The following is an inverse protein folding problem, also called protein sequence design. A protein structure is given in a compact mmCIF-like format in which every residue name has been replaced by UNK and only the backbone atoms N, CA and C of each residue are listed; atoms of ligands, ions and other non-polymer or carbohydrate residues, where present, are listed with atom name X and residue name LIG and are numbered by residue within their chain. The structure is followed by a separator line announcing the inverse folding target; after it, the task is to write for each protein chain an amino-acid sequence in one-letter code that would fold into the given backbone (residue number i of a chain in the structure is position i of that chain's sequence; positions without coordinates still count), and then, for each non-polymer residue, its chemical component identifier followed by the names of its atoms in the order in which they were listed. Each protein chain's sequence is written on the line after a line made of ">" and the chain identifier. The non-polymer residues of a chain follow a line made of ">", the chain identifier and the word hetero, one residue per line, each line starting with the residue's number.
data_IF_671678969732
#
_entry.id   IF_671678969732
#
_cell.length_a   1.000
_cell.length_b   1.000
_cell.length_c   1.000
_cell.angle_alpha   90.00
_cell.angle_beta   90.00
_cell.angle_gamma   90.00
#
_symmetry.space_group_name_H-M   'P 1'
#
loop_
_entity.id
_entity.type
_entity.pdbx_description
1 polymer ?
#
# COMPACT_ATOMS: atom_id res chain seq x y z
N UNK A 1 19.73 3.08 -10.47
CA UNK A 1 18.74 2.04 -10.67
C UNK A 1 17.56 3.32 -9.89
N UNK A 2 16.40 2.81 -10.92
CA UNK A 2 15.08 3.72 -9.58
C UNK A 2 14.42 2.81 -8.90
N UNK A 3 14.11 3.80 -8.02
CA UNK A 3 12.86 3.62 -7.48
C UNK A 3 11.73 3.90 -7.38
N UNK A 4 10.73 3.18 -7.22
CA UNK A 4 9.16 3.37 -7.24
C UNK A 4 8.22 2.90 -6.00
N UNK A 5 7.71 3.56 -5.71
CA UNK A 5 6.73 3.19 -5.01
C UNK A 5 5.13 3.43 -5.20
N UNK A 6 3.84 2.88 -4.58
CA UNK A 6 2.63 2.75 -4.99
C UNK A 6 2.21 3.45 -3.43
N UNK A 7 1.20 4.75 -3.57
CA UNK A 7 0.71 5.14 -2.68
C UNK A 7 -0.76 4.76 -2.99
N UNK A 8 -1.59 4.16 -1.44
CA UNK A 8 -3.54 4.15 -1.63
C UNK A 8 -3.74 5.93 -1.96
N UNK A 9 -4.71 6.62 -2.20
CA UNK A 9 -5.31 7.45 -2.46
C UNK A 9 -7.26 6.96 -2.27
N UNK A 10 -7.57 6.95 -0.91
CA UNK A 10 -8.44 6.70 0.17
C UNK A 10 -9.27 7.47 0.38
N UNK A 11 -11.12 7.16 0.27
CA UNK A 11 -12.10 8.12 1.06
C UNK A 11 -11.58 8.11 2.56
N UNK A 12 -13.19 8.60 3.20
CA UNK A 12 -13.02 8.69 4.18
C UNK A 12 -13.35 6.98 4.91
N UNK A 13 -13.72 6.43 4.31
CA UNK A 13 -14.06 5.14 4.87
C UNK A 13 -13.13 4.06 3.97
N UNK A 14 -11.90 4.12 3.84
CA UNK A 14 -10.83 3.55 3.57
C UNK A 14 -11.15 3.07 2.12
N UNK A 15 -12.13 3.50 1.01
CA UNK A 15 -12.57 2.56 0.23
C UNK A 15 -11.27 3.45 -0.85
N UNK A 16 -10.26 2.68 -1.91
CA UNK A 16 -9.68 3.20 -2.92
C UNK A 16 -10.06 3.27 -3.89
N UNK A 17 -9.73 4.75 -4.38
CA UNK A 17 -9.84 5.79 -5.37
C UNK A 17 -9.04 4.99 -6.69
N UNK A 18 -7.58 4.91 -6.21
CA UNK A 18 -6.47 4.83 -7.20
C UNK A 18 -5.28 4.63 -6.52
N UNK A 19 -4.19 4.61 -7.37
CA UNK A 19 -2.63 4.71 -6.61
C UNK A 19 -1.84 5.64 -7.14
N UNK A 20 -1.19 6.78 -6.64
CA UNK A 20 -0.20 7.35 -7.05
C UNK A 20 1.35 6.34 -6.88
N UNK A 21 1.76 6.52 -8.04
CA UNK A 21 2.89 5.94 -8.49
C UNK A 21 3.78 7.28 -8.26
N UNK A 22 4.89 7.04 -7.10
CA UNK A 22 6.21 8.12 -6.93
C UNK A 22 7.61 7.14 -7.47
N UNK A 23 8.33 8.21 -7.56
CA UNK A 23 9.50 7.61 -8.55
C UNK A 23 10.78 8.59 -7.93
N UNK A 24 11.81 8.10 -7.71
CA UNK A 24 12.91 8.50 -7.63
C UNK A 24 13.95 7.86 -8.77
N UNK A 25 15.11 8.64 -9.16
CA UNK A 25 16.05 8.17 -10.70
C UNK A 25 17.14 7.80 -9.43
N UNK A 26 18.85 7.11 -9.93
CA UNK A 26 19.87 6.66 -9.40
C UNK A 26 20.42 7.71 -7.94
N UNK A 27 20.02 8.89 -8.49
CA UNK A 27 21.19 10.14 -7.75
C UNK A 27 20.26 10.40 -6.43
N UNK A 28 19.56 9.76 -5.87
CA UNK A 28 18.76 9.92 -4.41
C UNK A 28 17.75 11.46 -4.44
N UNK A 29 18.28 12.26 -5.62
CA UNK A 29 17.64 13.72 -5.56
C UNK A 29 17.28 13.78 -5.94
N UNK A 30 15.81 14.13 -5.81
CA UNK A 30 14.50 14.85 -6.40
C UNK A 30 14.71 15.91 -7.48
N UNK A 31 15.36 15.43 -8.71
CA UNK A 31 16.28 16.69 -9.70
C UNK A 31 15.23 16.37 -10.68
N UNK A 32 15.05 17.51 -11.38
CA UNK A 32 14.10 17.32 -12.62
C UNK A 32 13.08 16.36 -12.66
N UNK A 33 11.69 17.26 -12.40
CA UNK A 33 10.39 16.29 -12.45
C UNK A 33 10.09 15.80 -13.97
N UNK A 34 10.89 16.48 -14.92
CA UNK A 34 10.53 15.95 -15.93
C UNK A 34 11.19 14.40 -16.54
N UNK A 35 12.42 13.72 -15.92
CA UNK A 35 13.03 12.97 -16.17
C UNK A 35 12.49 11.50 -14.74
N UNK A 36 11.98 12.25 -13.96
CA UNK A 36 11.00 11.14 -12.89
C UNK A 36 9.44 11.32 -13.24
N UNK A 37 9.14 12.24 -13.94
CA UNK A 37 8.21 11.41 -14.43
C UNK A 37 8.12 10.92 -15.58
N UNK A 38 8.99 11.22 -16.61
CA UNK A 38 9.18 10.31 -18.09
C UNK A 38 9.77 8.70 -17.30
N UNK A 39 10.61 8.54 -16.40
CA UNK A 39 10.69 7.15 -15.92
C UNK A 39 9.31 6.31 -15.09
N UNK A 40 8.62 7.09 -14.79
CA UNK A 40 7.29 7.00 -14.08
C UNK A 40 6.84 6.00 -14.89
N UNK A 41 6.54 7.02 -16.20
CA UNK A 41 5.91 6.57 -17.11
C UNK A 41 6.42 4.96 -17.74
N UNK A 42 7.65 5.47 -18.24
CA UNK A 42 8.21 4.52 -18.86
C UNK A 42 8.36 2.74 -17.70
N UNK A 43 8.28 3.25 -16.22
CA UNK A 43 8.67 1.60 -15.79
C UNK A 43 6.97 1.35 -15.49
N UNK A 44 6.05 2.40 -15.90
CA UNK A 44 4.99 1.43 -15.77
C UNK A 44 4.05 0.96 -16.88
N UNK A 45 4.88 1.73 -18.10
CA UNK A 45 4.58 0.86 -19.75
C UNK A 45 5.10 -0.40 -19.40
N UNK A 46 5.86 -0.60 -18.98
CA UNK A 46 6.88 -1.97 -18.80
C UNK A 46 5.92 -2.92 -17.94
N UNK A 47 5.37 -2.63 -16.91
CA UNK A 47 5.25 -3.47 -15.86
C UNK A 47 3.62 -3.28 -15.38
N UNK A 48 3.00 -2.39 -16.47
CA UNK A 48 1.46 -2.00 -16.01
C UNK A 48 0.78 -2.49 -17.40
N UNK A 49 1.34 -3.70 -18.45
CA UNK A 49 0.92 -5.02 -18.65
C UNK A 49 -0.13 -5.90 -17.74
N UNK A 50 0.50 -5.79 -16.67
CA UNK A 50 -0.33 -6.94 -15.49
C UNK A 50 -0.90 -5.76 -14.88
N UNK A 51 -2.60 -6.04 -14.88
CA UNK A 51 -3.26 -5.17 -13.51
C UNK A 51 -3.03 -6.02 -12.46
N UNK A 52 -1.50 -6.73 -11.92
CA UNK A 52 -1.37 -7.30 -10.84
C UNK A 52 -0.87 -6.39 -9.92
N UNK A 53 -0.04 -4.82 -9.84
CA UNK A 53 -0.27 -4.10 -9.71
C UNK A 53 -1.05 -2.82 -8.64
N UNK A 54 -1.98 -2.84 -9.28
CA UNK A 54 -3.13 -1.85 -9.13
C UNK A 54 -4.56 -2.67 -8.77
N UNK A 55 -4.50 -3.80 -9.20
CA UNK A 55 -5.57 -4.68 -8.37
C UNK A 55 -7.24 -3.87 -9.46
N UNK A 56 -6.58 -3.55 -10.95
CA UNK A 56 -7.68 -2.92 -11.45
C UNK A 56 -8.25 -1.39 -11.71
N UNK A 57 -7.46 -0.93 -10.02
CA UNK A 57 -7.75 0.49 -9.89
C UNK A 57 -7.08 1.53 -10.87
N UNK A 58 -7.27 2.75 -11.02
CA UNK A 58 -6.23 4.09 -11.85
C UNK A 58 -5.19 4.38 -10.84
N UNK A 59 -4.93 4.64 -11.95
CA UNK A 59 -3.33 4.92 -11.39
C UNK A 59 -3.09 6.37 -11.64
N UNK A 60 -2.23 7.39 -11.02
CA UNK A 60 -2.50 8.67 -10.58
C UNK A 60 -0.87 8.90 -10.86
N UNK A 61 -0.25 9.72 -12.50
CA UNK A 61 0.82 9.81 -12.77
C UNK A 61 1.21 11.33 -13.34
N UNK A 62 2.38 11.79 -12.90
CA UNK A 62 2.61 13.21 -13.03
C UNK A 62 2.77 13.39 -14.80
N UNK A 63 2.63 14.01 -15.32
CA UNK A 63 2.81 14.55 -16.74
C UNK A 63 3.52 16.05 -16.75
N UNK A 64 4.66 16.30 -16.96
CA UNK A 64 4.69 17.20 -17.25
C UNK A 64 4.38 18.20 -19.16
N UNK A 65 4.54 19.38 -19.06
CA UNK A 65 4.60 19.70 -20.58
C UNK A 65 5.31 18.91 -21.66
N UNK A 66 6.26 18.65 -21.34
CA UNK A 66 6.77 17.86 -22.12
C UNK A 66 6.40 16.28 -22.88
N UNK A 67 5.79 15.64 -21.96
CA UNK A 67 5.45 14.41 -22.19
C UNK A 67 3.43 14.86 -22.39
N UNK A 68 2.91 15.67 -21.83
CA UNK A 68 1.55 15.73 -22.81
C UNK A 68 2.35 15.92 -24.68
N UNK A 69 3.01 17.11 -24.62
CA UNK A 69 3.38 17.34 -26.00
C UNK A 69 3.50 16.24 -27.20
N UNK A 70 3.73 15.35 -26.62
CA UNK A 70 4.51 13.86 -26.98
C UNK A 70 3.16 12.94 -26.98
N UNK A 71 2.26 13.33 -26.48
CA UNK A 71 1.25 12.07 -26.41
C UNK A 71 1.12 11.15 -25.98
N UNK A 72 2.42 11.22 -24.61
CA UNK A 72 2.93 10.27 -23.83
C UNK A 72 1.36 9.38 -23.09
N UNK A 73 0.56 10.48 -22.97
CA UNK A 73 -0.67 9.55 -21.99
C UNK A 73 -1.58 9.08 -22.95
N UNK A 74 -1.61 9.07 -24.12
CA UNK A 74 -2.53 7.83 -25.48
C UNK A 74 -1.58 6.87 -25.15
N UNK A 75 -0.82 6.31 -24.59
CA UNK A 75 -0.37 4.83 -24.43
C UNK A 75 -1.04 4.15 -23.20
N UNK A 76 -1.53 5.08 -22.74
CA UNK A 76 -2.52 4.55 -21.49
C UNK A 76 -4.01 4.59 -21.87
N UNK A 77 -4.79 3.35 -21.48
CA UNK A 77 -6.02 3.59 -21.89
C UNK A 77 -6.77 4.74 -20.91
N UNK A 78 -7.69 5.47 -20.98
CA UNK A 78 -8.04 6.43 -20.36
C UNK A 78 -9.23 6.08 -19.16
N UNK A 79 -9.44 4.56 -18.80
CA UNK A 79 -9.80 4.04 -17.42
C UNK A 79 -8.78 3.45 -16.55
N UNK A 80 -7.96 3.45 -17.02
CA UNK A 80 -6.69 3.10 -16.32
C UNK A 80 -6.08 4.26 -15.68
N UNK A 81 -6.03 5.34 -16.05
CA UNK A 81 -4.40 6.54 -16.01
C UNK A 81 -5.34 7.50 -15.31
N UNK A 82 -4.95 8.02 -14.22
CA UNK A 82 -5.59 9.87 -13.93
C UNK A 82 -4.28 10.30 -14.37
N UNK A 83 -4.62 11.48 -15.02
CA UNK A 83 -3.29 12.53 -15.62
C UNK A 83 -3.06 13.61 -14.38
N UNK A 84 -2.03 13.93 -14.02
CA UNK A 84 -1.62 14.44 -12.58
C UNK A 84 -0.84 15.70 -13.85
N UNK A 85 -0.80 16.90 -13.15
CA UNK A 85 -0.57 18.32 -13.68
C UNK A 85 -0.32 19.31 -13.01
N UNK A 86 0.86 19.92 -12.66
CA UNK A 86 0.87 21.15 -11.91
C UNK A 86 0.09 21.98 -12.68
N UNK A 87 -0.41 23.37 -11.82
CA UNK A 87 -0.92 24.30 -12.28
C UNK A 87 0.47 25.34 -12.83
N UNK A 88 1.84 24.79 -12.84
CA UNK A 88 2.13 25.91 -13.42
C UNK A 88 2.00 25.50 -15.13
N UNK A 89 1.91 24.60 -15.59
CA UNK A 89 1.30 23.88 -16.58
C UNK A 89 0.07 24.84 -17.27
N UNK A 90 -0.95 25.18 -16.58
CA UNK A 90 -1.81 25.84 -17.21
C UNK A 90 -1.42 27.67 -17.23
N UNK A 91 -0.45 28.04 -17.21
CA UNK A 91 -0.04 29.57 -17.77
C UNK A 91 -0.02 29.70 -18.83
N UNK A 92 0.10 28.41 -19.89
CA UNK A 92 0.36 28.40 -21.49
C UNK A 92 -1.01 28.34 -22.35
N UNK A 93 -1.95 28.88 -23.01
CA UNK A 93 -3.25 28.58 -23.34
C UNK A 93 -3.09 27.70 -24.37
N UNK A 94 -1.89 26.43 -24.87
CA UNK A 94 -1.55 25.54 -25.56
C UNK A 94 -1.69 24.38 -24.55
N UNK A 95 -1.07 24.62 -23.26
CA UNK A 95 -1.55 23.23 -22.74
C UNK A 95 -3.01 23.02 -22.30
N UNK A 96 -3.66 24.73 -21.61
CA UNK A 96 -4.93 24.26 -22.00
C UNK A 96 -5.53 23.37 -22.57
N UNK A 97 -5.55 24.23 -24.16
CA UNK A 97 -6.63 23.45 -25.07
C UNK A 97 -5.48 21.76 -25.36
N UNK A 98 -4.61 21.41 -25.14
CA UNK A 98 -4.01 20.57 -24.84
C UNK A 98 -5.38 19.56 -24.35
N UNK A 99 -5.25 19.84 -22.41
CA UNK A 99 -5.90 19.00 -21.05
C UNK A 99 -7.35 18.87 -21.72
N UNK A 100 -8.05 20.07 -22.18
CA UNK A 100 -9.29 20.33 -22.96
C UNK A 100 -9.36 18.84 -24.06
N UNK A 101 -8.76 18.83 -24.80
CA UNK A 101 -8.80 17.47 -25.84
C UNK A 101 -8.31 16.08 -25.00
N UNK A 102 -7.36 16.32 -23.94
CA UNK A 102 -7.46 14.65 -23.44
C UNK A 102 -8.73 14.68 -22.67
N UNK A 103 -9.13 15.50 -21.93
CA UNK A 103 -10.45 15.19 -21.55
C UNK A 103 -11.69 15.35 -22.03
N UNK A 104 -11.70 15.50 -23.50
CA UNK A 104 -12.63 14.98 -24.34
C UNK A 104 -12.63 13.31 -25.08
N UNK A 105 -10.62 12.89 -25.12
CA UNK A 105 -10.52 11.72 -24.99
C UNK A 105 -10.42 10.31 -24.04
N UNK A 106 -11.54 11.37 -22.80
CA UNK A 106 -11.86 10.35 -21.72
C UNK A 106 -11.45 10.21 -20.38
N UNK A 107 -9.98 11.03 -20.66
CA UNK A 107 -8.89 11.05 -19.57
C UNK A 107 -9.56 11.95 -18.37
N UNK A 108 -9.26 11.33 -16.85
CA UNK A 108 -9.42 12.42 -15.96
C UNK A 108 -7.80 12.99 -15.58
N UNK A 109 -8.28 14.22 -15.06
CA UNK A 109 -7.45 15.37 -15.24
C UNK A 109 -7.85 15.47 -13.22
N UNK A 110 -6.36 14.93 -12.64
CA UNK A 110 -6.15 15.90 -11.38
C UNK A 110 -4.80 16.79 -11.60
N UNK A 111 -5.23 18.17 -10.79
CA UNK A 111 -4.66 19.39 -10.61
C UNK A 111 -3.19 19.21 -9.58
N UNK A 112 -2.21 19.44 -9.53
CA UNK A 112 -1.50 19.85 -7.86
C UNK A 112 -1.20 21.44 -7.93
N UNK A 113 -1.49 21.60 -6.40
CA UNK A 113 -1.23 22.42 -5.67
C UNK A 113 -1.94 23.64 -6.55
N UNK A 114 -3.12 23.60 -6.96
CA UNK A 114 -3.80 24.01 -7.54
C UNK A 114 -3.66 25.84 -6.75
N UNK A 115 -3.38 26.59 -7.25
CA UNK A 115 -4.32 28.54 -6.90
C UNK A 115 -4.90 28.88 -7.25
N UNK A 116 -5.76 29.51 -6.38
CA UNK A 116 -6.99 30.17 -7.22
C UNK A 116 -6.75 31.63 -8.26
N UNK A 117 -6.41 31.80 -9.39
CA UNK A 117 -6.34 32.77 -10.18
C UNK A 117 -7.92 32.72 -11.06
N UNK A 118 -7.81 33.82 -11.72
CA UNK A 118 -9.52 33.85 -12.41
C UNK A 118 -9.30 33.75 -14.04
N UNK A 119 -7.98 32.97 -14.27
CA UNK A 119 -7.83 32.36 -15.91
C UNK A 119 -7.88 31.49 -15.52
N UNK A 120 -7.99 30.36 -14.93
CA UNK A 120 -8.32 29.25 -14.37
C UNK A 120 -9.62 28.51 -14.93
N UNK A 121 -10.54 29.63 -14.84
CA UNK A 121 -12.32 29.19 -14.43
C UNK A 121 -12.80 28.72 -16.08
N UNK A 122 -11.71 28.54 -17.13
CA UNK A 122 -12.22 28.10 -18.56
C UNK A 122 -11.54 26.75 -18.51
N UNK A 123 -10.85 26.27 -17.22
CA UNK A 123 -10.14 24.68 -17.79
C UNK A 123 -10.63 24.21 -16.41
N UNK A 124 -11.24 24.49 -15.44
CA UNK A 124 -11.95 24.21 -14.36
C UNK A 124 -13.14 23.06 -14.92
N UNK A 125 -13.62 23.43 -16.05
CA UNK A 125 -14.38 22.12 -16.39
C UNK A 125 -14.13 20.79 -17.01
N UNK A 126 -12.59 20.90 -17.16
CA UNK A 126 -11.88 19.97 -17.55
C UNK A 126 -11.00 19.30 -16.93
N UNK A 127 -11.40 19.63 -15.36
CA UNK A 127 -10.79 18.78 -14.37
C UNK A 127 -11.60 17.97 -13.40
N UNK A 128 -11.08 16.99 -12.34
CA UNK A 128 -11.82 16.07 -11.83
C UNK A 128 -11.77 16.21 -10.85
N UNK A 129 -10.20 16.43 -10.63
CA UNK A 129 -9.64 16.16 -8.88
C UNK A 129 -9.04 17.38 -8.85
N UNK A 130 -8.72 18.13 -7.64
CA UNK A 130 -7.59 19.40 -7.08
C UNK A 130 -6.89 18.66 -5.84
N UNK A 131 -5.73 18.89 -6.32
CA UNK A 131 -4.76 17.92 -5.09
C UNK A 131 -4.42 19.20 -3.98
N UNK A 132 -4.05 18.87 -2.69
CA UNK A 132 -3.72 19.95 -1.74
C UNK A 132 -2.36 18.96 -1.02
N UNK A 133 -1.22 19.51 -0.96
CA UNK A 133 -0.60 19.15 -0.15
C UNK A 133 -0.34 19.54 1.44
N UNK A 134 -0.51 18.80 1.93
CA UNK A 134 -0.11 18.82 3.67
C UNK A 134 0.76 18.56 4.55
N UNK A 135 1.82 18.52 3.43
CA UNK A 135 3.11 18.10 4.57
C UNK A 135 3.67 19.16 4.44
N UNK A 136 3.73 19.98 3.81
CA UNK A 136 4.23 21.64 3.63
C UNK A 136 3.79 22.71 3.20
N UNK A 137 3.76 23.93 3.99
CA UNK A 137 3.56 25.42 3.44
C UNK A 137 1.85 25.50 4.72
N UNK A 138 1.77 26.47 4.00
CA UNK A 138 0.43 27.15 4.50
C UNK A 138 -0.99 26.78 4.39
N UNK A 139 -1.46 26.38 5.02
CA UNK A 139 -2.99 25.68 4.80
C UNK A 139 -4.26 26.49 4.73
N UNK A 140 -3.54 28.33 5.40
CA UNK A 140 -4.65 29.37 5.12
C UNK A 140 -5.60 28.92 4.40
N UNK A 141 -5.23 29.07 3.06
CA UNK A 141 -5.87 29.58 1.73
C UNK A 141 -6.67 28.15 1.43
N UNK A 142 -6.44 26.77 1.86
CA UNK A 142 -7.14 25.81 1.63
C UNK A 142 -8.80 25.94 1.25
N UNK A 143 -9.16 26.27 2.25
CA UNK A 143 -10.77 26.06 3.15
C UNK A 143 -11.50 26.98 1.85
N UNK A 144 -11.05 28.17 1.04
CA UNK A 144 -11.49 28.88 0.40
C UNK A 144 -10.65 28.26 -1.14
N UNK A 145 -9.80 27.48 -1.37
CA UNK A 145 -9.86 26.75 -2.36
C UNK A 145 -10.93 25.14 -2.53
N UNK A 146 -11.22 24.90 -1.48
CA UNK A 146 -11.70 23.67 -1.28
C UNK A 146 -13.63 24.26 -1.60
N UNK A 147 -13.80 25.27 -0.89
CA UNK A 147 -15.21 25.65 -1.36
C UNK A 147 -15.73 26.37 -2.64
N UNK A 148 -14.29 26.96 -3.04
CA UNK A 148 -14.73 27.06 -4.56
C UNK A 148 -14.34 25.85 -5.28
N UNK A 149 -13.80 24.79 -5.45
CA UNK A 149 -13.61 23.91 -6.19
C UNK A 149 -14.61 23.05 -6.18
N UNK A 150 -15.78 22.87 -4.63
CA UNK A 150 -16.65 22.46 -4.47
C UNK A 150 -17.90 22.84 -5.15
N UNK A 151 -18.07 24.01 -5.04
CA UNK A 151 -19.00 25.11 -6.34
C UNK A 151 -18.67 24.12 -7.85
N UNK A 152 -18.09 24.23 -8.16
CA UNK A 152 -17.73 24.01 -9.55
C UNK A 152 -17.71 22.08 -9.38
N UNK A 153 -18.34 21.59 -8.71
CA UNK A 153 -18.37 19.97 -8.72
C UNK A 153 -17.05 19.22 -8.48
N UNK A 154 -15.87 19.70 -8.20
CA UNK A 154 -14.57 18.98 -8.30
C UNK A 154 -14.20 18.33 -7.14
N UNK A 155 -14.11 17.37 -7.17
CA UNK A 155 -13.30 16.35 -5.98
C UNK A 155 -11.75 16.80 -5.32
N UNK A 156 -11.60 16.68 -4.02
CA UNK A 156 -10.17 17.33 -3.57
C UNK A 156 -9.98 16.09 -3.08
N UNK A 157 -8.39 16.04 -3.31
CA UNK A 157 -7.31 14.90 -2.41
C UNK A 157 -6.26 16.17 -2.22
N UNK A 158 -6.57 15.40 -0.42
CA UNK A 158 -4.94 15.81 -0.02
C UNK A 158 -4.44 14.62 0.24
N UNK A 159 -3.06 15.18 0.07
CA UNK A 159 -1.77 14.45 0.12
C UNK A 159 -0.76 14.97 0.76
N UNK A 160 0.21 14.09 0.97
CA UNK A 160 1.08 14.46 2.31
C UNK A 160 0.91 14.12 3.59
N UNK A 161 -0.30 13.45 3.92
CA UNK A 161 -0.76 13.30 5.20
C UNK A 161 0.15 12.06 5.67
N UNK A 162 1.07 12.83 6.85
CA UNK A 162 1.74 11.54 7.59
C UNK A 162 1.24 11.78 9.23
N UNK A 163 0.61 12.28 9.24
CA UNK A 163 0.16 12.59 10.81
C UNK A 163 -1.23 12.56 10.82
N UNK A 164 -1.85 12.60 11.74
CA UNK A 164 -3.10 12.19 12.23
C UNK A 164 -3.70 14.07 12.61
N UNK A 165 -3.30 14.79 13.01
CA UNK A 165 -3.57 16.35 12.73
C UNK A 165 -3.66 16.71 11.12
N UNK A 166 -2.53 16.35 10.23
CA UNK A 166 -2.99 16.91 8.87
C UNK A 166 -3.93 16.25 8.57
N UNK A 167 -4.31 15.04 9.28
CA UNK A 167 -5.43 14.43 8.08
C UNK A 167 -6.65 14.45 9.00
N UNK A 168 -6.80 15.06 10.00
CA UNK A 168 -8.07 15.71 10.44
C UNK A 168 -7.93 17.10 10.05
N UNK A 169 -7.51 17.75 10.00
CA UNK A 169 -7.56 19.19 9.48
C UNK A 169 -7.63 18.71 7.91
N UNK A 170 -7.30 17.99 7.39
CA UNK A 170 -8.04 17.93 5.60
C UNK A 170 -9.56 17.19 5.68
N UNK A 171 -9.70 16.76 6.74
CA UNK A 171 -11.19 16.07 7.10
C UNK A 171 -12.15 17.46 7.35
N UNK A 172 -11.71 18.33 8.11
CA UNK A 172 -12.37 18.66 8.38
C UNK A 172 -12.92 20.12 7.63
N UNK A 173 -11.76 20.45 6.75
CA UNK A 173 -11.92 21.29 5.56
C UNK A 173 -13.02 20.37 4.60
N UNK A 174 -12.83 19.21 4.42
CA UNK A 174 -13.60 18.81 3.70
C UNK A 174 -13.23 18.16 2.40
N UNK A 175 -12.02 17.30 2.47
CA UNK A 175 -11.65 17.57 1.25
C UNK A 175 -12.31 15.18 1.44
N UNK A 176 -12.58 15.06 -0.52
CA UNK A 176 -13.36 14.28 -0.33
C UNK A 176 -12.19 12.51 -0.45
N UNK A 177 -10.80 13.05 -0.58
CA UNK A 177 -9.74 11.87 -0.85
C UNK A 177 -8.75 12.38 0.26
N UNK A 178 -7.63 11.16 0.63
CA UNK A 178 -6.65 11.23 1.38
C UNK A 178 -5.76 10.41 1.08
N UNK A 179 -4.64 10.46 0.97
CA UNK A 179 -2.96 10.16 0.33
C UNK A 179 -2.07 10.33 1.73
N UNK A 180 -1.10 9.33 1.61
CA UNK A 180 -0.23 9.37 2.20
C UNK A 180 0.23 8.11 3.70
N UNK A 181 1.31 8.14 4.59
CA UNK A 181 1.30 7.46 5.01
C UNK A 181 0.20 7.08 6.78
N UNK A 182 0.15 8.23 6.89
CA UNK A 182 -0.62 7.84 8.41
C UNK A 182 -2.34 7.15 7.34
N UNK A 183 -2.80 7.59 6.20
CA UNK A 183 -4.01 7.10 5.75
C UNK A 183 -3.90 5.82 5.40
N UNK A 184 -3.06 5.17 5.04
CA UNK A 184 -2.89 4.10 4.59
C UNK A 184 -2.87 2.66 5.72
N UNK A 185 -2.64 3.48 6.88
CA UNK A 185 -2.60 2.83 8.35
C UNK A 185 -3.90 3.14 9.16
N UNK A 186 -4.73 4.08 8.98
CA UNK A 186 -6.08 4.46 9.56
C UNK A 186 -7.12 3.51 9.59
N UNK A 187 -7.94 3.28 10.77
CA UNK A 187 -8.79 2.92 10.98
C UNK A 187 -10.15 3.29 10.56
N UNK A 188 -11.26 3.20 10.03
CA UNK A 188 -12.47 3.61 10.11
C UNK A 188 -12.91 3.77 11.58
N UNK A 189 -13.41 4.54 11.67
CA UNK A 189 -14.30 5.46 13.09
C UNK A 189 -15.19 4.39 13.72
N UNK A 190 -15.92 3.63 12.81
CA UNK A 190 -16.75 2.67 13.10
C UNK A 190 -16.27 1.52 13.56
N UNK A 191 -14.98 1.31 13.70
CA UNK A 191 -14.63 -0.28 13.91
C UNK A 191 -14.93 -0.79 15.48
N UNK A 192 -16.04 -1.42 15.77
CA UNK A 192 -16.02 -2.29 17.14
C UNK A 192 -14.52 -2.81 17.81
N UNK A 193 -14.30 -2.61 18.83
CA UNK A 193 -13.13 -3.29 19.45
C UNK A 193 -13.41 -5.00 19.36
N UNK A 194 -13.03 -5.61 18.14
CA UNK A 194 -13.37 -6.86 18.46
C UNK A 194 -12.35 -7.13 19.35
N UNK A 195 -12.87 -8.35 20.27
CA UNK A 195 -11.95 -9.49 20.94
C UNK A 195 -11.10 -10.44 19.89
N UNK A 196 -9.97 -9.71 18.90
CA UNK A 196 -8.86 -10.28 18.14
C UNK A 196 -7.94 -11.48 19.17
N UNK A 197 -7.57 -11.12 20.38
CA UNK A 197 -6.61 -12.24 21.24
C UNK A 197 -7.60 -13.06 21.62
N UNK A 198 -9.46 -13.43 21.52
CA UNK A 198 -10.31 -14.07 22.05
C UNK A 198 -10.33 -15.46 21.09
N UNK A 199 -10.09 -16.88 20.86
CA UNK A 199 -10.97 -17.97 19.91
C UNK A 199 -9.61 -18.30 19.26
N UNK A 200 -9.98 -19.52 18.45
CA UNK A 200 -9.45 -20.34 17.34
C UNK A 200 -8.19 -19.43 16.69
N UNK A 201 -8.46 -18.57 16.54
CA UNK A 201 -7.50 -17.92 15.64
C UNK A 201 -6.28 -17.33 15.99
N UNK A 202 -6.23 -17.11 17.44
CA UNK A 202 -5.21 -16.82 18.23
C UNK A 202 -4.29 -18.28 18.16
N UNK A 203 -4.70 -19.35 18.66
CA UNK A 203 -4.21 -20.30 18.97
C UNK A 203 -3.53 -20.82 17.49
N UNK A 204 -4.26 -20.45 16.37
CA UNK A 204 -3.50 -20.71 15.26
C UNK A 204 -2.62 -19.61 14.81
N UNK A 205 -2.23 -18.42 15.10
CA UNK A 205 -1.10 -17.94 15.33
C UNK A 205 0.07 -18.09 15.90
N UNK A 206 -0.66 -18.30 17.60
CA UNK A 206 0.80 -18.76 18.24
C UNK A 206 1.34 -20.15 17.87
N UNK A 207 0.32 -21.12 17.22
CA UNK A 207 0.79 -22.73 17.05
C UNK A 207 2.00 -22.42 15.09
N UNK A 208 1.44 -21.54 14.40
CA UNK A 208 2.45 -20.84 13.21
C UNK A 208 3.51 -20.33 13.40
N UNK A 209 3.63 -19.79 14.47
CA UNK A 209 4.75 -18.90 14.97
C UNK A 209 5.72 -19.58 15.64
N UNK A 210 5.85 -21.04 15.94
CA UNK A 210 6.46 -21.46 16.57
C UNK A 210 7.71 -21.90 15.38
N UNK A 211 8.86 -21.87 16.11
CA UNK A 211 10.10 -22.36 15.21
C UNK A 211 10.05 -23.96 14.38
N UNK A 212 9.22 -24.57 15.10
CA UNK A 212 8.49 -25.84 14.22
C UNK A 212 7.22 -26.02 14.57
N UNK A 213 6.86 -26.54 13.71
CA UNK A 213 5.07 -26.24 13.13
C UNK A 213 4.54 -27.79 13.31
N UNK A 214 4.08 -27.74 14.51
CA UNK A 214 3.21 -28.86 14.77
C UNK A 214 2.16 -29.01 13.57
N UNK A 215 1.93 -29.76 12.65
CA UNK A 215 0.78 -29.98 11.73
C UNK A 215 -0.35 -30.59 12.69
N UNK A 216 0.25 -31.23 13.47
CA UNK A 216 -1.12 -32.15 14.32
C UNK A 216 -1.60 -30.80 14.70
N UNK A 217 -0.79 -30.26 15.42
CA UNK A 217 -1.49 -28.86 16.38
C UNK A 217 -2.48 -28.04 15.19
N UNK A 218 -1.75 -27.52 14.50
CA UNK A 218 -2.76 -26.45 14.03
C UNK A 218 -4.04 -27.56 12.72
N UNK A 219 -3.78 -28.54 12.71
CA UNK A 219 -5.18 -29.64 12.53
C UNK A 219 -6.13 -29.14 12.92
N UNK A 220 -5.51 -29.37 14.42
CA UNK A 220 -6.75 -29.74 15.25
C UNK A 220 -7.12 -28.48 16.02
N UNK A 221 -6.64 -27.67 15.64
CA UNK A 221 -7.01 -26.12 15.91
C UNK A 221 -8.28 -25.39 14.70
N UNK A 222 -7.84 -26.17 13.24
CA UNK A 222 -8.54 -25.70 12.42
C UNK A 222 -9.79 -26.15 12.35
N UNK A 223 -9.84 -28.16 12.32
CA UNK A 223 -11.00 -28.40 12.67
C UNK A 223 -12.04 -28.86 13.39
N UNK A 224 -11.82 -27.72 14.57
CA UNK A 224 -12.82 -27.46 15.84
C UNK A 224 -13.75 -26.64 14.85
N UNK A 225 -13.24 -25.67 13.85
CA UNK A 225 -14.03 -24.21 13.89
C UNK A 225 -14.51 -24.68 12.47
N UNK A 226 -15.73 -25.10 11.81
CA UNK A 226 -16.16 -24.94 10.71
C UNK A 226 -16.16 -24.24 10.13
N UNK A 227 -15.94 -23.10 9.86
CA UNK A 227 -15.98 -21.90 9.25
C UNK A 227 -14.21 -21.90 8.54
N UNK A 228 -13.28 -22.18 9.69
CA UNK A 228 -12.00 -22.30 9.17
C UNK A 228 -11.51 -23.21 8.22
N UNK A 229 -12.33 -24.94 8.61
CA UNK A 229 -12.04 -25.94 7.80
C UNK A 229 -12.89 -25.68 6.24
N UNK A 230 -14.12 -25.07 6.17
CA UNK A 230 -14.50 -25.07 5.23
C UNK A 230 -13.45 -24.19 4.00
N UNK A 231 -13.16 -22.61 5.15
CA UNK A 231 -12.36 -21.74 3.74
C UNK A 231 -11.08 -22.34 3.69
N UNK A 232 -10.53 -22.97 4.39
CA UNK A 232 -9.08 -24.24 4.04
C UNK A 232 -9.55 -24.70 2.43
N UNK A 233 -10.15 -25.70 2.65
CA UNK A 233 -10.88 -26.77 2.16
C UNK A 233 -11.43 -26.05 0.45
N UNK A 234 -11.69 -24.83 0.79
CA UNK A 234 -12.09 -24.29 -0.86
C UNK A 234 -10.94 -23.05 -1.30
N UNK A 235 -10.23 -22.88 -0.36
CA UNK A 235 -9.13 -21.93 -1.04
C UNK A 235 -8.10 -23.10 -1.90
N UNK A 236 -7.90 -24.46 -1.15
CA UNK A 236 -7.04 -25.94 -1.88
C UNK A 236 -6.99 -26.20 -2.81
N UNK A 237 -8.75 -26.45 -3.42
CA UNK A 237 -9.46 -27.08 -3.63
C UNK A 237 -9.73 -26.08 -4.91
N UNK A 238 -9.64 -24.40 -5.05
CA UNK A 238 -9.31 -23.78 -6.02
C UNK A 238 -8.65 -23.31 -7.22
N UNK A 239 -8.68 -23.44 -8.40
CA UNK A 239 -8.56 -23.14 -9.51
C UNK A 239 -6.63 -22.91 -9.68
N UNK A 240 -6.05 -22.23 -8.64
CA UNK A 240 -4.71 -21.65 -8.09
C UNK A 240 -4.24 -22.85 -8.03
N UNK A 241 -4.42 -24.37 -7.18
CA UNK A 241 -3.70 -25.00 -6.48
C UNK A 241 -3.68 -26.46 -8.21
N UNK A 242 -4.71 -26.09 -8.98
CA UNK A 242 -4.69 -27.03 -9.92
C UNK A 242 -4.82 -28.27 -9.68
N UNK A 243 -5.26 -29.21 -8.12
CA UNK A 243 -5.44 -30.64 -7.85
C UNK A 243 -5.99 -31.05 -8.61
N UNK A 244 -5.27 -32.43 -8.98
CA UNK A 244 -5.89 -33.76 -9.90
C UNK A 244 -6.93 -33.92 -8.74
N UNK A 245 -6.89 -34.19 -7.29
CA UNK A 245 -7.82 -34.88 -6.74
C UNK A 245 -7.84 -33.71 -5.70
N UNK A 246 -9.30 -33.41 -5.45
CA UNK A 246 -9.71 -32.56 -4.10
C UNK A 246 -9.09 -33.07 -2.97
N UNK A 247 -8.67 -32.14 -2.31
CA UNK A 247 -8.46 -32.22 -1.11
C UNK A 247 -9.80 -32.36 0.11
N UNK A 248 -9.82 -33.61 1.00
CA UNK A 248 -11.29 -33.68 1.81
C UNK A 248 -10.84 -33.73 2.51
N UNK A 249 -9.85 -33.64 3.48
CA UNK A 249 -9.43 -33.19 4.82
C UNK A 249 -8.89 -32.21 5.15
N UNK A 250 -8.48 -31.81 6.48
CA UNK A 250 -7.93 -30.08 7.14
C UNK A 250 -6.21 -30.85 6.41
N UNK A 251 -5.55 -32.23 7.46
CA UNK A 251 -4.28 -32.43 7.37
C UNK A 251 -3.70 -32.39 5.71
N UNK A 252 -4.35 -33.38 4.93
CA UNK A 252 -4.30 -33.05 2.87
C UNK A 252 -4.34 -31.58 2.91
N UNK A 253 -5.28 -30.82 3.00
CA UNK A 253 -4.91 -29.38 2.93
C UNK A 253 -4.11 -28.60 3.24
N UNK A 254 -3.35 -29.12 4.35
CA UNK A 254 -2.52 -28.55 4.82
C UNK A 254 -1.04 -28.79 4.60
N UNK A 255 -0.83 -30.03 3.84
CA UNK A 255 0.13 -30.88 2.98
C UNK A 255 0.45 -29.73 1.94
N UNK A 256 -0.97 -30.14 1.45
CA UNK A 256 -0.91 -29.19 -0.11
C UNK A 256 -0.38 -27.55 -0.15
N UNK A 257 -1.22 -26.87 0.94
CA UNK A 257 -1.23 -25.30 1.22
C UNK A 257 0.54 -24.96 1.35
N UNK A 258 1.34 -26.29 2.57
CA UNK A 258 2.65 -25.59 2.80
C UNK A 258 2.49 -24.70 4.00
N UNK A 259 3.82 -24.51 4.77
CA UNK A 259 3.90 -24.10 5.47
C UNK A 259 3.90 -22.84 5.25
N UNK A 260 4.62 -22.01 4.58
CA UNK A 260 4.86 -20.24 3.86
C UNK A 260 3.35 -20.16 3.38
N UNK A 261 2.70 -20.71 2.86
CA UNK A 261 1.21 -19.99 2.84
C UNK A 261 0.09 -20.60 3.43
N UNK A 262 0.43 -21.69 4.38
CA UNK A 262 -0.50 -21.63 5.92
C UNK A 262 -0.41 -20.34 6.52
N UNK A 263 0.68 -19.78 6.68
CA UNK A 263 1.09 -18.57 7.16
C UNK A 263 0.26 -17.30 7.08
N UNK A 264 0.42 -17.35 5.57
CA UNK A 264 -0.33 -16.17 4.78
C UNK A 264 -1.60 -16.18 5.08
N UNK A 265 -2.34 -17.78 5.01
CA UNK A 265 -3.84 -17.69 4.90
C UNK A 265 -3.96 -17.53 6.48
N UNK A 266 -3.63 -17.78 7.43
CA UNK A 266 -4.35 -17.60 8.53
C UNK A 266 -4.34 -16.43 9.19
N UNK A 267 -3.00 -15.50 8.77
CA UNK A 267 -3.00 -13.89 8.56
C UNK A 267 -4.54 -14.00 7.97
N UNK A 268 -4.32 -13.88 6.58
CA UNK A 268 -5.87 -13.37 5.64
C UNK A 268 -7.04 -13.80 6.86
N UNK A 269 -7.07 -14.64 7.03
CA UNK A 269 -8.47 -14.76 8.09
C UNK A 269 -8.73 -14.40 9.33
N UNK A 270 -7.65 -13.62 9.93
CA UNK A 270 -7.54 -13.41 10.96
C UNK A 270 -8.08 -12.03 10.79
N UNK A 271 -8.26 -11.15 10.19
CA UNK A 271 -8.83 -9.99 9.31
C UNK A 271 -9.93 -10.11 8.56
N UNK A 272 -10.17 -11.49 8.64
CA UNK A 272 -11.61 -11.68 7.80
C UNK A 272 -13.13 -12.01 9.20
N UNK A 273 -12.70 -12.11 9.82
CA UNK A 273 -13.56 -12.56 10.95
C UNK A 273 -14.72 -11.27 11.11
N UNK A 274 -13.50 -9.85 11.29
CA UNK A 274 -14.16 -8.58 11.93
C UNK A 274 -15.31 -8.26 11.13
N UNK A 275 -16.59 -8.57 11.10
CA UNK A 275 -17.44 -8.07 10.31
C UNK A 275 -17.67 -7.24 9.26
N UNK A 276 -16.46 -7.14 8.48
CA UNK A 276 -16.17 -6.47 7.28
C UNK A 276 -15.51 -4.95 7.62
N UNK A 277 -15.45 -4.72 8.67
CA UNK A 277 -14.92 -3.57 8.92
C UNK A 277 -13.89 -3.19 9.22
N UNK A 278 -12.68 -4.27 9.03
CA UNK A 278 -11.49 -4.13 8.65
C UNK A 278 -10.63 -3.37 6.91
N UNK A 279 -9.97 -2.49 6.90
CA UNK A 279 -9.43 -2.27 5.68
C UNK A 279 -8.69 -2.91 4.87
N UNK A 280 -9.08 -3.04 4.06
CA UNK A 280 -8.54 -4.19 3.00
C UNK A 280 -6.75 -3.38 2.42
N UNK A 281 -7.02 -2.15 2.45
CA UNK A 281 -5.41 -1.72 2.35
C UNK A 281 -4.72 -1.90 3.27
N UNK A 282 -5.05 -2.17 4.59
CA UNK A 282 -4.11 -2.04 5.80
C UNK A 282 -3.69 -3.60 5.82
N UNK A 283 -4.54 -4.47 5.87
CA UNK A 283 -4.11 -5.95 5.50
C UNK A 283 -3.12 -6.64 4.57
N UNK A 284 -3.66 -5.70 3.31
CA UNK A 284 -2.58 -5.37 1.93
C UNK A 284 -1.30 -5.50 2.43
N UNK A 285 -1.51 -4.14 3.41
CA UNK A 285 0.10 -3.66 4.17
C UNK A 285 0.92 -4.44 4.80
N UNK A 286 -0.18 -5.00 5.65
CA UNK A 286 0.47 -5.84 6.66
C UNK A 286 1.57 -6.67 5.89
N UNK A 287 0.80 -7.79 4.64
CA UNK A 287 1.35 -8.81 3.84
C UNK A 287 2.33 -8.21 2.97
N UNK A 288 2.24 -6.80 2.63
CA UNK A 288 3.55 -6.20 1.76
C UNK A 288 4.89 -6.07 2.60
N UNK A 289 4.44 -5.32 4.03
CA UNK A 289 5.42 -5.40 4.67
C UNK A 289 6.53 -6.95 4.79
N UNK A 290 5.31 -7.92 5.18
CA UNK A 290 5.83 -8.94 5.96
C UNK A 290 6.55 -9.65 4.59
N UNK A 291 5.96 -9.99 3.36
CA UNK A 291 6.99 -10.37 2.33
C UNK A 291 8.19 -10.05 2.03
N UNK A 292 7.89 -8.15 2.36
CA UNK A 292 9.20 -7.04 1.47
C UNK A 292 10.68 -7.52 2.74
N UNK A 293 9.98 -7.66 4.44
CA UNK A 293 10.97 -8.17 5.03
C UNK A 293 11.48 -9.30 4.82
N UNK A 294 10.93 -10.23 4.31
CA UNK A 294 11.57 -11.93 4.05
C UNK A 294 12.18 -11.73 3.53
N UNK A 295 12.16 -10.92 1.87
CA UNK A 295 12.81 -10.95 0.75
C UNK A 295 14.44 -9.97 1.30
N UNK A 296 14.30 -9.24 1.83
CA UNK A 296 15.10 -8.05 2.02
C UNK A 296 16.67 -8.98 2.86
N UNK A 297 15.49 -9.63 4.05
CA UNK A 297 16.77 -10.48 5.24
C UNK A 297 17.40 -11.43 3.96
N UNK A 298 17.44 -12.03 2.63
CA UNK A 298 18.11 -12.67 2.41
C UNK A 298 19.30 -12.05 1.72
N UNK A 299 19.29 -10.61 1.96
CA UNK A 299 20.25 -9.52 1.76
C UNK A 299 20.92 -9.34 2.90
N UNK A 300 20.72 -9.29 3.83
CA UNK A 300 20.99 -8.53 4.80
C UNK A 300 22.01 -9.54 5.59
N UNK A 301 23.02 -8.86 6.12
CA UNK A 301 24.15 -9.74 6.46
C UNK A 301 24.03 -8.80 8.45
N UNK A 302 24.46 -10.13 8.93
CA UNK A 302 24.52 -10.44 10.63
C UNK A 302 23.25 -10.11 10.88
N UNK A 303 21.66 -10.21 10.36
CA UNK A 303 20.26 -10.33 10.94
C UNK A 303 20.29 -11.09 12.00
N UNK A 304 19.69 -10.98 13.52
CA UNK A 304 19.52 -12.18 14.04
C UNK A 304 18.71 -12.87 14.35
N UNK A 305 18.06 -12.77 13.03
CA UNK A 305 16.35 -13.24 13.23
C UNK A 305 16.79 -13.91 11.66
N UNK A 306 16.28 -15.05 11.46
CA UNK A 306 16.12 -16.12 10.45
C UNK A 306 14.87 -14.97 9.00
N UNK A 307 14.72 -15.55 7.80
CA UNK A 307 13.69 -14.79 6.90
C UNK A 307 12.26 -15.32 7.34
N UNK A 308 12.06 -16.07 8.10
CA UNK A 308 10.99 -16.10 8.72
C UNK A 308 9.84 -15.66 9.89
N UNK A 309 11.05 -15.18 10.75
CA UNK A 309 11.23 -14.08 11.93
C UNK A 309 10.75 -12.96 11.39
N UNK A 310 11.95 -12.50 10.08
CA UNK A 310 11.63 -11.60 9.15
C UNK A 310 10.97 -10.91 8.83
N UNK A 311 10.08 -12.12 8.10
CA UNK A 311 8.25 -12.11 7.56
C UNK A 311 7.23 -11.40 9.04
N UNK A 312 7.69 -12.28 10.19
CA UNK A 312 7.17 -11.49 11.28
C UNK A 312 7.24 -10.04 11.51
N UNK A 313 8.24 -9.80 11.20
CA UNK A 313 8.54 -8.05 11.62
C UNK A 313 7.54 -7.51 10.89
N UNK A 314 7.60 -7.87 9.37
CA UNK A 314 6.58 -6.83 8.79
C UNK A 314 5.30 -6.97 8.66
N UNK A 315 5.00 -8.48 9.12
CA UNK A 315 3.47 -8.97 9.35
C UNK A 315 3.15 -7.84 10.51
N UNK A 316 3.71 -7.98 11.77
CA UNK A 316 2.95 -7.21 13.27
C UNK A 316 3.16 -5.86 13.02
N UNK A 317 3.87 -5.08 11.75
CA UNK A 317 4.11 -3.73 12.06
C UNK A 317 2.84 -3.20 12.28
N UNK A 318 1.82 -3.80 11.39
CA UNK A 318 0.13 -3.15 12.03
C UNK A 318 -0.35 -3.46 12.85
N UNK A 319 0.31 -4.65 13.42
CA UNK A 319 -0.33 -5.30 14.63
C UNK A 319 -1.44 -4.01 15.85
N UNK A 320 -0.61 -3.10 16.23
CA UNK A 320 -1.30 -2.27 16.80
C UNK A 320 -2.59 -1.53 16.33
N UNK A 321 -2.68 -1.70 15.38
CA UNK A 321 -3.10 -0.79 14.52
C UNK A 321 -4.74 -1.87 14.20
N UNK A 322 -4.33 -3.05 14.09
CA UNK A 322 -5.33 -4.02 13.15
C UNK A 322 -5.96 -4.78 14.93
N UNK A 323 -5.55 -4.37 16.09
CA UNK A 323 -5.68 -5.15 17.18
C UNK A 323 -6.58 -3.77 17.82
N UNK A 324 -6.60 -2.42 17.44
CA UNK A 324 -6.74 -1.11 18.63
C UNK A 324 -6.28 -1.35 19.77
N UNK A 325 -4.86 -2.16 20.35
CA UNK A 325 -4.59 -2.12 21.16
C UNK A 325 -3.01 -1.91 21.10
N UNK A 326 -2.58 -0.66 22.01
CA UNK A 326 -1.10 -0.80 22.07
C UNK A 326 0.14 -1.72 21.25
N UNK A 327 0.56 -1.60 20.48
CA UNK A 327 1.65 -2.14 20.15
C UNK A 327 2.31 -3.39 20.98
N UNK A 328 2.83 -2.28 21.51
CA UNK A 328 3.56 -2.92 22.70
C UNK A 328 2.87 -4.51 23.65
N UNK A 329 1.77 -3.74 24.03
CA UNK A 329 0.97 -5.06 24.59
C UNK A 329 0.29 -6.24 23.65
N UNK A 330 -0.08 -5.69 22.59
CA UNK A 330 -0.38 -7.11 21.64
C UNK A 330 0.88 -7.24 21.11
N UNK A 331 2.22 -6.93 21.27
CA UNK A 331 2.97 -8.12 20.99
C UNK A 331 3.79 -9.17 22.30
N UNK A 332 3.12 -8.52 23.22
CA UNK A 332 3.73 -9.10 24.82
C UNK A 332 3.17 -10.46 24.94
N UNK A 333 1.96 -11.06 24.21
CA UNK A 333 1.20 -12.19 24.37
C UNK A 333 2.17 -12.90 23.11
N UNK A 334 2.86 -12.75 22.62
CA UNK A 334 3.11 -13.47 21.13
C UNK A 334 4.40 -14.11 21.48
N UNK A 335 4.67 -15.14 21.10
CA UNK A 335 5.80 -16.08 21.31
C UNK A 335 6.85 -16.20 20.17
N UNK A 336 7.30 -14.47 20.11
CA UNK A 336 8.16 -13.95 18.72
C UNK A 336 9.31 -13.83 19.63
N UNK A 337 10.75 -13.76 19.12
CA UNK A 337 12.09 -12.93 19.27
C UNK A 337 12.00 -11.71 19.54
N UNK A 338 12.76 -10.99 21.09
CA UNK A 338 12.88 -9.81 21.69
C UNK A 338 13.36 -8.64 20.50
N UNK A 339 14.42 -9.55 19.18
CA UNK A 339 14.84 -8.37 18.23
C UNK A 339 13.56 -7.85 17.97
N UNK A 340 12.67 -8.48 17.12
CA UNK A 340 11.68 -8.16 16.28
C UNK A 340 10.53 -7.50 17.54
N UNK A 341 10.25 -7.64 18.51
CA UNK A 341 9.30 -6.64 19.60
C UNK A 341 9.89 -5.41 19.71
N UNK A 342 11.54 -5.50 19.98
CA UNK A 342 12.30 -4.17 20.02
C UNK A 342 12.50 -3.59 18.65
N UNK A 343 12.51 -3.91 17.59
CA UNK A 343 12.59 -3.45 16.06
C UNK A 343 11.01 -2.84 16.47
N UNK A 344 10.14 -3.44 16.23
CA UNK A 344 8.64 -2.81 16.52
C UNK A 344 8.35 -1.37 16.73
N UNK A 345 8.75 -1.40 18.74
CA UNK A 345 8.42 -0.74 19.59
C UNK A 345 9.27 0.57 19.15
N UNK A 346 11.12 0.23 19.43
CA UNK A 346 11.79 1.13 19.30
C UNK A 346 12.35 1.60 18.37
N UNK A 347 12.25 0.62 17.68
CA UNK A 347 13.66 1.20 15.78
C UNK A 347 14.63 0.28 15.82
N UNK A 348 15.02 -0.09 17.05
CA UNK A 348 16.27 -0.74 17.92
C UNK A 348 17.24 -1.70 17.28
N UNK A 349 18.34 -1.69 16.64
CA UNK A 349 18.98 -3.10 16.69
C UNK A 349 19.35 -3.37 15.14
N UNK A 350 19.77 -4.24 14.63
CA UNK A 350 19.59 -4.63 12.54
C UNK A 350 18.64 -5.30 12.37
N UNK A 351 17.41 -5.46 13.01
CA UNK A 351 16.25 -5.81 13.08
C UNK A 351 15.17 -4.38 13.00
N UNK A 352 15.70 -3.25 13.54
CA UNK A 352 15.09 -2.13 13.53
C UNK A 352 15.86 -1.32 12.20
N UNK A 353 17.11 -1.47 11.75
CA UNK A 353 17.62 -0.88 10.48
C UNK A 353 16.80 -1.27 8.85
N UNK A 354 16.05 -2.97 9.22
CA UNK A 354 15.64 -3.58 7.86
C UNK A 354 14.13 -2.91 8.63
N UNK A 355 13.30 -2.96 9.72
CA UNK A 355 12.20 -2.21 9.96
C UNK A 355 12.24 -0.80 8.90
N UNK A 356 13.04 -0.04 9.40
CA UNK A 356 13.45 1.43 8.71
C UNK A 356 13.74 1.57 7.22
N UNK A 357 14.28 0.53 6.89
CA UNK A 357 14.31 0.54 5.19
C UNK A 357 12.78 0.44 4.71
N UNK A 358 12.10 -0.64 5.47
CA UNK A 358 10.68 -0.69 4.25
C UNK A 358 9.81 0.46 4.76
N UNK A 359 9.96 1.19 5.97
CA UNK A 359 8.84 2.04 5.98
C UNK A 359 9.62 3.26 5.48
N UNK A 360 10.88 3.63 5.19
CA UNK A 360 11.25 4.76 4.62
C UNK A 360 11.45 4.62 3.28
N UNK A 361 11.61 3.48 2.77
CA UNK A 361 10.53 2.80 1.22
C UNK A 361 9.41 3.39 1.38
N UNK A 362 7.91 3.26 1.54
CA UNK A 362 6.88 3.24 1.39
C UNK A 362 6.34 4.92 1.76
N UNK A 363 7.12 5.11 2.20
CA UNK A 363 7.67 6.97 2.27
C UNK A 363 8.31 7.55 1.75
N UNK A 364 8.79 7.01 0.64
CA UNK A 364 9.65 7.86 -0.91
C UNK A 364 10.79 8.32 -0.26
N UNK A 365 11.50 8.15 1.36
CA UNK A 365 12.11 8.42 2.06
C UNK A 365 13.90 7.95 1.26
N UNK A 366 13.84 8.12 0.37
CA UNK A 366 14.95 7.34 -0.70
C UNK A 366 16.28 7.64 0.16
N UNK A 367 16.79 8.49 0.51
CA UNK A 367 18.27 8.69 1.04
C UNK A 367 18.14 8.14 2.66
N UNK A 368 17.19 7.90 3.65
CA UNK A 368 17.14 7.22 5.03
C UNK A 368 16.78 6.05 4.24
N UNK A 369 16.29 6.13 3.62
CA UNK A 369 16.02 4.26 3.05
C UNK A 369 17.92 3.97 2.51
N UNK A 370 18.09 4.27 2.13
CA UNK A 370 19.62 4.23 1.66
C UNK A 370 20.54 3.83 2.37
N UNK A 371 20.25 4.87 3.53
CA UNK A 371 21.94 4.67 4.92
C UNK A 371 21.28 3.05 5.84
N UNK A 372 20.30 3.30 5.85
CA UNK A 372 19.69 2.25 6.52
C UNK A 372 20.15 0.98 5.72
N UNK A 373 19.76 0.79 4.49
CA UNK A 373 20.17 -0.43 3.74
C UNK A 373 22.03 -0.88 3.70
N UNK A 374 22.08 0.66 3.55
CA UNK A 374 24.06 0.73 3.52
C UNK A 374 24.75 -0.20 4.88
N UNK A 375 23.95 0.07 6.22
CA UNK A 375 24.17 -0.08 7.49
C UNK A 375 23.83 -1.84 7.37
N UNK A 376 22.93 -2.31 6.58
CA UNK A 376 23.04 -4.04 6.28
C UNK A 376 23.49 -4.76 5.39
N UNK A 377 24.19 -3.40 4.53
CA UNK A 377 24.81 -4.46 3.66
C UNK A 377 23.88 -4.49 2.62
N UNK A 378 22.81 -4.38 2.23
CA UNK A 378 21.52 -4.55 1.03
C UNK A 378 22.01 -3.76 0.02
N UNK A 379 22.09 -4.83 -1.04
CA UNK A 379 22.29 -3.76 -2.38
C UNK A 379 21.05 -2.94 -2.95
N UNK A 380 21.20 -2.16 -2.95
CA UNK A 380 20.31 -0.67 -3.02
C UNK A 380 19.45 -1.24 -4.43
N UNK A 381 20.35 -1.69 -5.60
CA UNK A 381 19.97 -2.00 -6.52
C UNK A 381 18.81 -3.19 -6.61
N UNK A 382 18.82 -3.91 -5.46
CA UNK A 382 17.73 -5.26 -5.59
C UNK A 382 16.35 -4.66 -4.92
N UNK A 383 16.81 -3.53 -4.03
CA UNK A 383 15.09 -3.16 -3.19
C UNK A 383 13.75 -2.85 -4.32
N UNK A 384 13.93 -2.39 -5.06
CA UNK A 384 12.84 -1.75 -6.01
C UNK A 384 12.23 -2.75 -6.79
N UNK A 385 13.07 -4.00 -7.48
CA UNK A 385 12.82 -4.82 -8.07
C UNK A 385 12.16 -6.08 -6.83
N UNK A 386 12.76 -6.01 -5.95
CA UNK A 386 12.21 -6.69 -4.59
C UNK A 386 10.33 -6.22 -4.26
N UNK A 387 10.52 -5.06 -4.00
CA UNK A 387 9.67 -4.73 -3.82
C UNK A 387 8.23 -4.88 -4.79
N UNK A 388 8.50 -4.67 -6.00
CA UNK A 388 7.48 -4.84 -7.10
C UNK A 388 6.73 -6.56 -7.24
N UNK A 389 7.61 -6.99 -7.14
CA UNK A 389 7.55 -8.86 -6.79
C UNK A 389 6.82 -9.27 -5.24
N UNK A 390 7.12 -8.00 -4.33
CA UNK A 390 5.97 -8.41 -3.32
C UNK A 390 4.78 -7.96 -3.31
N UNK A 391 4.59 -6.57 -4.38
CA UNK A 391 3.42 -5.98 -4.64
C UNK A 391 2.29 -7.05 -5.76
N UNK A 392 3.33 -7.25 -6.74
CA UNK A 392 2.35 -8.39 -7.63
C UNK A 392 2.13 -9.63 -6.66
N UNK A 393 2.83 -10.13 -5.52
CA UNK A 393 2.14 -11.15 -5.24
C UNK A 393 1.26 -11.38 -4.03
N UNK A 394 1.29 -10.34 -3.39
CA UNK A 394 -0.13 -9.45 -2.49
C UNK A 394 -0.98 -9.57 -3.44
N UNK A 395 -1.32 -8.89 -4.52
CA UNK A 395 -2.00 -8.42 -5.21
C UNK A 395 -2.99 -10.02 -5.29
N UNK A 396 -2.23 -11.13 -6.42
CA UNK A 396 -2.21 -12.08 -6.85
C UNK A 396 -3.25 -13.01 -5.66
N UNK A 397 -2.47 -12.87 -4.49
CA UNK A 397 -3.13 -13.44 -3.43
C UNK A 397 -4.59 -12.87 -2.67
N UNK A 398 -4.36 -11.68 -2.94
CA UNK A 398 -5.62 -10.99 -2.43
C UNK A 398 -6.85 -11.50 -3.50
N UNK A 399 -6.32 -11.07 -4.97
CA UNK A 399 -7.65 -12.07 -5.97
C UNK A 399 -7.81 -13.16 -5.84
N UNK A 400 -7.21 -14.13 -5.57
CA UNK A 400 -7.66 -15.65 -5.32
C UNK A 400 -8.30 -15.72 -4.13
N UNK A 401 -8.38 -14.94 -2.82
CA UNK A 401 -9.34 -14.98 -1.59
C UNK A 401 -10.61 -14.12 -1.96
N UNK A 402 -10.52 -12.97 -2.79
CA UNK A 402 -11.73 -12.44 -2.82
C UNK A 402 -12.70 -13.23 -3.99
N UNK A 403 -12.40 -14.06 -4.86
CA UNK A 403 -12.65 -14.68 -6.28
C UNK A 403 -13.52 -15.93 -5.83
N UNK A 404 -13.03 -16.64 -4.19
CA UNK A 404 -13.25 -17.48 -4.05
C UNK A 404 -14.58 -16.99 -2.59
#
# INVERSE_FOLDING_TARGET
>A
MAYMVRQSIMDANQKVLGYEMRYCDDNLNATDDENAAANAVSNMLTQVGNDSLTGNKPVFLNFTWNLLERKVPEMFSPDKLIMVVEDSILIDPKSNDTIIEYRKNGYKIAITDFQFFPRYFGILDSVDYIRLCFSYGDTSTFGSIIQIAKAFNKKIIAYGIETKEAYDEAAELGCDYFEGSFVAEKLPTTIKKTDFLQGNFFLLMVAVTKPEIDYDEVSEIISRDVTLTFALLKLVNSAWFALRNKASTVKQALVVLGISQLKQWIYLLSFRQSDGSMPDELIKLSFLRANFAEQLSKYAKDLPIDNTEAYLLGMFSTLGKLTQIPLEDALRELPISEHIKTALISKEGRCGLLYDVILCYEKASWNAMAESAEKLEIPTDKIAQIYFECVEKVNDIWTGIMTT
#
